data_IF_071756913468
#
_entry.id   IF_071756913468
#
_cell.length_a   1.000
_cell.length_b   1.000
_cell.length_c   1.000
_cell.angle_alpha   90.00
_cell.angle_beta   90.00
_cell.angle_gamma   90.00
#
_symmetry.space_group_name_H-M   'P 1'
#
loop_
_entity.id
_entity.type
_entity.pdbx_description
1 polymer ?
#
# COMPACT_ATOMS: atom_id res chain seq x y z
N UNK A 1 -11.17 32.30 -2.96
CA UNK A 1 -10.67 31.52 -3.81
C UNK A 1 -11.19 30.09 -3.94
N UNK A 2 -12.91 29.92 -4.29
CA UNK A 2 -13.37 28.52 -4.71
C UNK A 2 -12.83 27.36 -5.07
N UNK A 3 -11.75 26.37 -4.59
CA UNK A 3 -11.44 25.67 -5.56
C UNK A 3 -12.32 25.03 -6.58
N UNK A 4 -12.40 24.85 -8.21
CA UNK A 4 -13.31 24.46 -8.82
C UNK A 4 -14.01 22.85 -8.28
N UNK A 5 -15.16 23.12 -8.70
CA UNK A 5 -15.36 21.47 -8.41
C UNK A 5 -14.99 20.46 -9.07
N UNK A 6 -14.42 19.18 -8.41
CA UNK A 6 -13.53 18.06 -9.17
C UNK A 6 -14.56 17.48 -10.21
N UNK A 7 -14.37 17.74 -11.55
CA UNK A 7 -15.48 17.58 -12.65
C UNK A 7 -15.09 15.69 -12.66
N UNK A 8 -16.44 14.88 -12.53
CA UNK A 8 -15.95 13.91 -12.31
C UNK A 8 -15.50 13.47 -13.80
N UNK A 9 -14.46 12.25 -13.76
CA UNK A 9 -13.62 11.94 -14.75
C UNK A 9 -14.59 10.62 -15.77
N UNK A 10 -14.47 10.39 -16.99
CA UNK A 10 -15.14 9.62 -17.82
C UNK A 10 -15.32 8.34 -17.65
N UNK A 11 -16.04 7.47 -17.45
CA UNK A 11 -16.47 6.15 -17.44
C UNK A 11 -14.97 5.25 -17.60
N UNK A 12 -14.39 5.44 -18.49
CA UNK A 12 -14.04 4.21 -19.01
C UNK A 12 -12.04 4.36 -18.05
N UNK A 13 -11.99 5.56 -17.75
CA UNK A 13 -10.92 5.97 -16.77
C UNK A 13 -11.06 5.30 -15.61
N UNK A 14 -12.49 5.91 -14.67
CA UNK A 14 -12.31 5.59 -13.88
C UNK A 14 -12.46 3.70 -13.36
N UNK A 15 -12.94 3.18 -14.10
CA UNK A 15 -13.28 1.70 -13.90
C UNK A 15 -11.96 1.02 -14.67
N UNK A 16 -10.81 1.85 -15.29
CA UNK A 16 -9.81 0.90 -15.33
C UNK A 16 -8.32 1.34 -14.32
N UNK A 17 -8.99 2.31 -14.00
CA UNK A 17 -8.20 2.87 -12.32
C UNK A 17 -8.81 2.00 -11.18
N UNK A 18 -9.91 1.38 -10.90
CA UNK A 18 -10.45 0.17 -9.78
C UNK A 18 -9.35 -0.56 -10.57
N UNK A 19 -9.48 -1.45 -11.66
CA UNK A 19 -8.95 -2.41 -12.21
C UNK A 19 -7.79 -2.56 -12.11
N UNK A 20 -6.53 -1.26 -12.64
CA UNK A 20 -5.38 -0.92 -12.04
C UNK A 20 -5.08 -1.23 -10.24
N UNK A 21 -5.82 -0.33 -9.72
CA UNK A 21 -5.42 -0.81 -7.88
C UNK A 21 -6.06 -2.38 -8.03
N UNK A 22 -6.67 -3.08 -8.51
CA UNK A 22 -7.11 -4.53 -7.91
C UNK A 22 -5.67 -5.36 -8.37
N UNK A 23 -5.26 -4.77 -9.43
CA UNK A 23 -3.74 -5.55 -9.50
C UNK A 23 -3.04 -5.01 -9.21
N UNK A 24 -2.49 -4.05 -8.66
CA UNK A 24 -1.86 -3.70 -8.05
C UNK A 24 -1.71 -3.87 -6.53
N UNK A 25 -2.76 -4.35 -5.83
CA UNK A 25 -3.15 -4.80 -4.63
C UNK A 25 -2.91 -6.62 -4.37
N UNK A 26 -3.52 -7.04 -5.73
CA UNK A 26 -3.06 -8.74 -5.94
C UNK A 26 -1.40 -8.90 -5.79
N UNK A 27 -0.47 -7.93 -6.90
CA UNK A 27 0.79 -8.01 -7.04
C UNK A 27 1.66 -7.26 -5.64
N UNK A 28 1.29 -6.27 -4.69
CA UNK A 28 1.46 -5.88 -3.26
C UNK A 28 1.11 -6.98 -2.40
N UNK A 29 0.15 -8.37 -2.37
CA UNK A 29 -0.06 -9.06 -1.65
C UNK A 29 0.93 -10.52 -2.02
N UNK A 30 1.10 -10.26 -3.07
CA UNK A 30 2.25 -11.71 -3.64
C UNK A 30 3.58 -11.23 -3.19
N UNK A 31 4.12 -9.93 -3.37
CA UNK A 31 5.01 -9.37 -3.18
C UNK A 31 5.28 -9.54 -1.44
N UNK A 32 4.10 -9.68 -0.64
CA UNK A 32 4.06 -9.77 1.08
C UNK A 32 4.41 -11.06 1.07
N UNK A 33 3.58 -12.08 0.10
CA UNK A 33 3.54 -13.35 0.66
C UNK A 33 5.08 -13.97 0.47
N UNK A 34 5.91 -13.07 -0.34
CA UNK A 34 7.36 -13.78 -0.56
C UNK A 34 8.30 -13.14 -0.27
N UNK A 35 8.18 -11.81 0.97
CA UNK A 35 8.79 -11.20 1.98
C UNK A 35 8.78 -12.15 2.97
N UNK A 36 7.35 -12.56 3.51
CA UNK A 36 7.12 -12.93 5.00
C UNK A 36 7.48 -14.60 4.34
N UNK A 37 8.12 -15.13 2.85
CA UNK A 37 8.73 -16.26 3.31
C UNK A 37 10.13 -16.24 3.25
N UNK A 38 11.00 -15.35 2.86
CA UNK A 38 12.25 -14.87 3.22
C UNK A 38 12.63 -14.47 4.88
N UNK A 39 11.48 -14.00 5.49
CA UNK A 39 11.55 -13.65 7.03
C UNK A 39 11.30 -14.86 7.00
N UNK A 40 10.99 -16.07 7.20
CA UNK A 40 10.72 -17.61 7.39
C UNK A 40 12.21 -18.42 7.34
N UNK A 41 13.18 -17.91 6.11
CA UNK A 41 14.17 -18.26 5.59
C UNK A 41 15.37 -18.12 6.29
N UNK A 42 14.72 -16.92 6.94
CA UNK A 42 15.87 -16.24 8.70
C UNK A 42 16.65 -14.83 7.77
N UNK A 43 16.14 -14.40 6.71
CA UNK A 43 16.24 -13.27 6.23
C UNK A 43 15.82 -12.08 6.97
N UNK A 44 16.93 -11.26 7.30
CA UNK A 44 16.69 -10.09 8.06
C UNK A 44 15.37 -9.08 7.30
N UNK A 45 14.63 -8.34 7.79
CA UNK A 45 13.54 -7.43 7.15
C UNK A 45 14.32 -5.93 6.29
N UNK A 46 15.21 -5.26 6.78
CA UNK A 46 16.24 -5.10 6.82
C UNK A 46 16.87 -5.00 5.37
N UNK A 47 16.87 -6.88 5.05
CA UNK A 47 17.80 -7.26 3.67
C UNK A 47 16.58 -7.22 2.83
N UNK A 48 15.43 -7.82 3.36
CA UNK A 48 14.66 -7.97 2.40
C UNK A 48 13.99 -6.51 1.75
N UNK A 49 14.21 -5.54 2.23
CA UNK A 49 13.65 -4.31 2.48
C UNK A 49 14.54 -3.15 1.54
N UNK A 50 15.89 -3.64 1.83
CA UNK A 50 16.59 -2.89 1.04
C UNK A 50 16.68 -3.68 -0.59
N UNK A 51 16.55 -5.00 -0.69
CA UNK A 51 16.81 -5.66 -2.00
C UNK A 51 15.77 -5.11 -2.54
N UNK A 52 14.27 -5.07 -2.35
CA UNK A 52 13.20 -4.86 -2.76
C UNK A 52 13.40 -3.05 -3.41
N UNK A 53 13.77 -2.47 -2.58
CA UNK A 53 13.91 -1.00 -2.56
C UNK A 53 15.28 -0.73 -3.93
N UNK A 54 16.33 -1.41 -3.74
CA UNK A 54 17.62 -1.37 -5.05
C UNK A 54 17.15 -2.03 -6.44
N UNK A 55 16.60 -3.06 -6.04
CA UNK A 55 15.59 -3.78 -7.33
C UNK A 55 14.44 -2.72 -7.87
N UNK A 56 13.72 -1.50 -7.53
CA UNK A 56 13.19 -1.12 -7.92
C UNK A 56 13.77 0.74 -8.57
N UNK A 57 14.50 0.84 -7.38
CA UNK A 57 15.28 1.85 -8.09
C UNK A 57 15.81 1.31 -9.41
N UNK A 58 16.72 0.50 -9.20
CA UNK A 58 17.74 0.27 -10.65
C UNK A 58 16.88 0.22 -11.95
N UNK A 59 15.82 -0.33 -11.62
CA UNK A 59 14.58 -0.30 -13.05
C UNK A 59 13.49 0.60 -13.04
N UNK A 60 13.70 1.84 -12.61
CA UNK A 60 12.95 3.01 -12.03
C UNK A 60 14.40 4.08 -13.34
N UNK A 61 15.66 3.63 -12.41
CA UNK A 61 16.97 4.46 -13.28
C UNK A 61 16.89 3.81 -14.95
N UNK A 62 16.42 2.71 -15.04
CA UNK A 62 16.53 2.06 -16.34
C UNK A 62 15.40 2.75 -17.04
N UNK A 63 14.28 2.59 -16.71
CA UNK A 63 13.21 3.51 -17.22
C UNK A 63 13.17 4.84 -17.62
N UNK A 64 13.91 5.64 -17.03
CA UNK A 64 13.85 6.86 -16.73
C UNK A 64 15.00 7.78 -17.32
N UNK A 65 16.22 6.70 -17.34
CA UNK A 65 17.52 7.29 -18.12
C UNK A 65 17.29 7.96 -18.83
N UNK A 66 16.91 8.38 -20.01
CA UNK A 66 16.59 9.29 -21.49
C UNK A 66 16.41 10.15 -20.50
N UNK A 67 15.39 10.77 -19.40
CA UNK A 67 14.83 11.96 -18.74
C UNK A 67 15.53 12.34 -17.58
N UNK A 68 16.23 11.53 -17.08
CA UNK A 68 16.86 11.46 -16.20
C UNK A 68 17.07 12.98 -15.27
N UNK A 69 18.17 13.64 -16.54
CA UNK A 69 18.56 14.98 -15.67
C UNK A 69 17.34 15.94 -15.80
N UNK A 70 16.24 15.88 -16.39
CA UNK A 70 14.47 16.45 -16.01
C UNK A 70 14.19 15.78 -14.58
N UNK A 71 13.81 14.83 -14.63
CA UNK A 71 13.22 14.39 -13.60
C UNK A 71 13.67 14.00 -12.45
N UNK A 72 14.94 14.22 -12.14
CA UNK A 72 15.92 14.10 -10.35
C UNK A 72 15.55 15.76 -9.81
N UNK A 73 15.09 17.31 -11.04
CA UNK A 73 14.91 17.93 -9.85
C UNK A 73 13.23 17.83 -9.73
N UNK A 74 13.40 17.98 -8.23
CA UNK A 74 12.36 18.64 -7.47
C UNK A 74 12.09 19.56 -6.90
N UNK A 75 10.51 20.55 -7.30
CA UNK A 75 10.60 22.28 -6.64
C UNK A 75 9.82 21.95 -4.96
N UNK A 76 9.98 20.13 -4.38
CA UNK A 76 9.73 20.14 -3.18
C UNK A 76 10.52 19.25 -2.65
N UNK A 77 11.91 19.17 -2.45
CA UNK A 77 12.92 18.15 -2.39
C UNK A 77 12.77 18.01 -0.62
N UNK A 78 12.16 18.52 -0.29
CA UNK A 78 12.05 17.86 1.72
C UNK A 78 10.87 17.19 1.69
N UNK A 79 10.00 17.90 0.70
CA UNK A 79 8.37 16.55 0.90
C UNK A 79 8.79 15.14 0.55
N UNK A 80 9.76 15.37 -0.63
CA UNK A 80 9.71 14.20 -1.20
C UNK A 80 10.88 13.37 -0.76
N UNK A 81 11.59 14.07 0.36
CA UNK A 81 12.79 13.03 1.15
C UNK A 81 11.63 12.68 2.23
N UNK A 82 10.69 13.55 2.86
CA UNK A 82 9.91 13.15 3.73
C UNK A 82 8.77 11.53 3.55
N UNK A 83 8.77 11.92 2.49
CA UNK A 83 7.66 10.65 1.26
C UNK A 83 8.33 9.61 1.14
N UNK A 84 9.85 9.21 0.82
CA UNK A 84 10.89 8.82 0.73
C UNK A 84 10.79 7.43 1.91
N UNK A 85 11.41 8.69 3.31
CA UNK A 85 11.52 7.83 4.63
C UNK A 85 10.28 7.56 4.97
N UNK A 86 8.80 8.21 5.23
CA UNK A 86 7.56 7.50 5.58
C UNK A 86 7.15 6.16 4.85
N UNK A 87 7.56 6.18 3.69
CA UNK A 87 7.42 4.93 2.99
C UNK A 87 8.48 3.66 3.03
N UNK A 88 9.18 4.38 3.83
CA UNK A 88 10.63 3.08 3.99
C UNK A 88 10.41 2.68 5.25
N UNK A 89 10.11 3.73 6.14
CA UNK A 89 9.43 3.22 7.50
C UNK A 89 8.10 2.37 7.37
N UNK A 90 7.23 2.82 6.94
CA UNK A 90 6.55 2.07 6.44
C UNK A 90 6.20 0.51 6.27
N UNK A 91 7.03 0.47 4.86
CA UNK A 91 7.91 -0.90 4.36
C UNK A 91 8.32 -1.66 5.67
N UNK A 92 9.09 -1.32 6.10
CA UNK A 92 10.14 -1.74 7.19
C UNK A 92 9.22 -2.44 8.44
N UNK A 93 8.60 -1.28 8.38
CA UNK A 93 7.83 -1.70 9.90
C UNK A 93 6.87 -2.98 9.68
N UNK A 94 5.80 -3.16 8.50
CA UNK A 94 5.41 -3.99 7.88
C UNK A 94 6.34 -5.33 7.77
N UNK A 95 7.31 -5.43 7.13
CA UNK A 95 8.34 -6.56 7.16
C UNK A 95 8.51 -7.00 8.39
N UNK A 96 9.14 -6.07 9.62
CA UNK A 96 9.45 -6.37 10.37
C UNK A 96 8.33 -7.31 11.11
N UNK A 97 6.94 -6.45 11.22
CA UNK A 97 5.65 -7.49 11.95
C UNK A 97 5.95 -8.84 11.23
N UNK A 98 5.73 -8.99 9.93
CA UNK A 98 5.77 -10.32 9.42
C UNK A 98 6.51 -11.19 9.99
N UNK A 99 7.75 -11.18 10.46
CA UNK A 99 8.65 -12.08 11.97
C UNK A 99 8.01 -12.36 12.58
N UNK A 100 7.01 -12.13 13.29
CA UNK A 100 6.10 -12.43 14.49
C UNK A 100 4.85 -12.71 14.43
N UNK A 101 4.22 -11.82 13.83
CA UNK A 101 2.49 -12.01 13.42
C UNK A 101 2.59 -12.84 12.00
N UNK A 102 1.25 -13.33 11.62
CA UNK A 102 0.10 -13.85 10.32
C UNK A 102 0.61 -12.74 9.96
N UNK A 103 0.90 -13.02 8.24
CA UNK A 103 0.24 -12.33 7.11
C UNK A 103 -1.04 -11.68 7.24
N UNK A 104 -1.93 -12.34 7.02
CA UNK A 104 -3.47 -12.17 6.75
C UNK A 104 -3.36 -10.70 8.33
N UNK A 105 -2.93 -11.33 9.32
CA UNK A 105 -3.13 -10.50 10.48
C UNK A 105 -2.45 -9.22 10.58
N UNK A 106 -1.20 -9.17 9.65
CA UNK A 106 -0.50 -7.88 9.66
C UNK A 106 -1.20 -7.12 8.73
N UNK A 107 -1.82 -7.48 7.43
CA UNK A 107 -3.04 -6.98 6.64
C UNK A 107 -3.68 -6.64 7.42
N UNK A 108 -4.58 -6.78 8.56
CA UNK A 108 -6.17 -6.46 8.48
C UNK A 108 -5.66 -5.14 9.40
N UNK A 109 -4.02 -4.77 10.32
CA UNK A 109 -3.85 -4.01 11.02
C UNK A 109 -3.58 -2.47 9.94
N UNK A 110 -3.27 -2.95 8.87
CA UNK A 110 -2.39 -2.38 8.14
C UNK A 110 -3.73 -1.63 7.09
N UNK A 111 -5.01 -2.49 7.09
CA UNK A 111 -6.69 -1.66 6.44
C UNK A 111 -7.24 -0.76 7.48
N UNK A 112 -6.38 -0.49 8.35
CA UNK A 112 -6.98 1.01 8.64
C UNK A 112 -6.46 2.62 7.84
N UNK A 113 -5.16 2.32 6.97
CA UNK A 113 -4.79 2.82 6.06
C UNK A 113 -5.58 3.70 5.46
N UNK A 114 -6.88 3.28 4.63
CA UNK A 114 -7.50 4.62 4.16
C UNK A 114 -8.50 5.06 4.95
N UNK A 115 -8.84 5.22 6.19
CA UNK A 115 -9.57 5.85 7.25
C UNK A 115 -8.56 6.88 7.87
N UNK A 116 -6.66 6.31 8.04
CA UNK A 116 -5.89 7.42 8.53
C UNK A 116 -5.71 8.53 7.22
N UNK A 117 -5.62 8.11 6.06
CA UNK A 117 -5.12 8.21 4.52
C UNK A 117 -6.67 9.59 4.69
N UNK A 118 -8.04 9.08 4.94
CA UNK A 118 -9.06 10.08 4.70
C UNK A 118 -9.35 11.06 5.95
N UNK A 119 -8.94 10.71 6.59
CA UNK A 119 -9.00 11.55 8.23
C UNK A 119 -7.48 12.50 7.89
N UNK A 120 -6.85 12.05 7.68
CA UNK A 120 -5.00 12.79 7.37
C UNK A 120 -5.29 13.91 6.11
N UNK A 121 -6.38 13.59 4.93
CA UNK A 121 -6.71 14.41 3.92
C UNK A 121 -7.48 15.32 4.69
N UNK A 122 -8.73 15.13 5.11
CA UNK A 122 -9.90 16.43 5.68
C UNK A 122 -8.49 17.28 6.83
N UNK A 123 -7.77 17.22 7.73
CA UNK A 123 -7.22 17.80 8.82
C UNK A 123 -6.01 18.46 7.87
N UNK A 124 -4.99 18.23 6.86
CA UNK A 124 -4.30 18.62 6.34
C UNK A 124 -4.20 19.57 4.75
N UNK A 125 -5.35 18.90 4.16
CA UNK A 125 -5.41 19.65 2.88
C UNK A 125 -6.92 20.38 2.71
N UNK A 126 -7.79 19.96 3.95
CA UNK A 126 -9.00 20.54 4.59
C UNK A 126 -10.35 20.08 3.21
N UNK A 127 -9.92 18.84 3.23
CA UNK A 127 -11.06 17.70 2.41
C UNK A 127 -12.23 17.97 3.25
N UNK A 128 -13.47 17.81 2.68
CA UNK A 128 -14.91 17.89 3.20
C UNK A 128 -15.34 16.21 3.30
N UNK A 129 -15.23 15.26 4.58
CA UNK A 129 -15.55 14.09 4.41
C UNK A 129 -17.21 13.56 4.09
N UNK A 130 -16.96 13.34 2.64
CA UNK A 130 -18.67 12.85 2.81
C UNK A 130 -19.13 11.81 3.25
N UNK A 131 -20.80 12.30 3.63
CA UNK A 131 -21.13 11.07 4.89
C UNK A 131 -21.26 9.28 4.36
N UNK A 132 -21.48 9.54 2.90
CA UNK A 132 -21.68 8.13 2.26
C UNK A 132 -19.86 7.37 2.71
N UNK A 133 -18.78 7.95 2.35
CA UNK A 133 -17.51 7.76 2.70
C UNK A 133 -17.23 7.31 4.15
N UNK A 134 -17.83 8.02 4.84
CA UNK A 134 -17.43 7.72 6.55
C UNK A 134 -18.46 6.36 6.79
N UNK A 135 -19.33 6.14 6.17
CA UNK A 135 -20.05 5.22 6.08
C UNK A 135 -19.59 3.76 5.45
N UNK A 136 -18.82 3.92 4.42
CA UNK A 136 -18.12 2.86 3.94
C UNK A 136 -16.85 2.29 4.53
N UNK A 137 -16.28 3.02 5.03
CA UNK A 137 -15.06 3.65 5.46
C UNK A 137 -15.30 3.01 6.87
N UNK A 138 -16.24 3.14 7.98
CA UNK A 138 -17.25 2.54 9.30
C UNK A 138 -17.35 1.00 8.81
N UNK A 139 -17.57 0.67 7.96
CA UNK A 139 -18.25 -0.88 7.23
C UNK A 139 -16.93 -1.41 7.42
N UNK A 140 -16.07 -1.02 6.37
CA UNK A 140 -15.18 -1.70 6.08
C UNK A 140 -14.03 -2.13 6.97
N UNK A 141 -13.84 -0.81 7.93
CA UNK A 141 -13.23 -1.02 9.34
C UNK A 141 -13.63 -2.26 10.48
N UNK A 142 -15.44 -2.44 10.58
CA UNK A 142 -15.73 -3.19 11.24
C UNK A 142 -15.89 -4.71 10.61
N UNK A 143 -15.59 -4.93 8.85
CA UNK A 143 -14.88 -5.46 8.61
C UNK A 143 -13.90 -6.39 8.94
N UNK A 144 -13.09 -5.41 9.14
CA UNK A 144 -11.55 -5.80 9.18
C UNK A 144 -11.38 -6.28 10.74
N UNK A 145 -12.13 -5.46 11.59
CA UNK A 145 -12.34 -5.75 12.96
C UNK A 145 -12.92 -7.48 13.42
N UNK A 146 -13.80 -7.91 12.51
CA UNK A 146 -14.08 -8.97 12.43
C UNK A 146 -12.78 -9.73 12.26
N UNK A 147 -12.12 -9.66 11.31
CA UNK A 147 -11.03 -10.75 11.10
C UNK A 147 -9.63 -10.68 11.91
N UNK A 148 -9.52 -9.20 12.33
CA UNK A 148 -8.92 -9.06 13.52
C UNK A 148 -8.93 -9.86 15.09
N UNK A 149 -10.46 -9.86 15.24
CA UNK A 149 -10.85 -10.12 15.97
C UNK A 149 -10.31 -9.89 17.58
N UNK A 150 -9.85 -8.60 18.35
CA UNK A 150 -9.31 -8.13 19.47
C UNK A 150 -9.73 -8.56 20.54
N UNK A 151 -8.58 -9.63 21.75
CA UNK A 151 -8.76 -10.12 22.23
C UNK A 151 -8.35 -11.64 22.51
N UNK A 152 -8.41 -12.47 21.42
CA UNK A 152 -8.51 -13.81 21.62
C UNK A 152 -6.67 -14.55 21.40
N UNK A 153 -5.69 -13.66 21.78
CA UNK A 153 -4.67 -14.02 21.46
C UNK A 153 -3.62 -12.91 20.83
N UNK A 154 -4.68 -11.60 20.45
CA UNK A 154 -3.43 -10.56 19.04
C UNK A 154 -2.88 -9.50 19.60
N UNK A 155 -2.64 -9.41 20.98
CA UNK A 155 -1.41 -8.87 21.65
C UNK A 155 -0.31 -9.09 21.55
N UNK A 156 0.37 -9.46 20.37
CA UNK A 156 1.45 -9.78 19.71
C UNK A 156 1.99 -8.43 19.80
N UNK A 157 3.14 -7.66 20.87
CA UNK A 157 3.61 -6.78 20.42
C UNK A 157 3.85 -6.02 18.82
N UNK A 158 4.75 -7.09 18.01
CA UNK A 158 4.67 -6.48 17.07
C UNK A 158 3.41 -6.00 16.04
N UNK A 159 2.04 -6.29 16.50
CA UNK A 159 1.17 -5.43 16.39
C UNK A 159 1.35 -4.08 16.36
N UNK A 160 1.63 -3.18 17.07
CA UNK A 160 2.27 -1.95 17.05
C UNK A 160 3.24 -1.45 15.82
N UNK A 161 4.13 -2.52 15.58
CA UNK A 161 4.96 -2.02 14.34
C UNK A 161 3.96 -2.06 12.72
N UNK A 162 3.10 -3.16 12.77
CA UNK A 162 2.34 -2.99 11.67
C UNK A 162 1.24 -1.38 11.56
N UNK A 163 0.64 -0.83 13.08
CA UNK A 163 -0.41 -0.06 13.38
C UNK A 163 0.71 1.31 13.00
N UNK A 164 1.99 1.40 13.49
CA UNK A 164 3.15 2.49 13.18
C UNK A 164 3.53 2.51 11.79
N UNK A 165 3.52 1.59 11.23
CA UNK A 165 3.73 1.22 9.37
C UNK A 165 2.50 2.04 8.88
N UNK A 166 1.03 1.41 9.36
CA UNK A 166 -0.06 2.15 8.88
C UNK A 166 -0.06 3.90 9.01
N UNK A 167 -0.16 4.28 9.83
CA UNK A 167 0.77 5.78 10.25
C UNK A 167 1.04 6.13 9.42
N UNK A 168 2.66 5.53 9.05
CA UNK A 168 3.60 6.28 8.27
C UNK A 168 3.54 6.04 6.98
N UNK A 169 2.68 4.81 6.34
CA UNK A 169 1.94 5.03 4.70
C UNK A 169 0.86 6.27 4.91
N UNK A 170 0.37 6.46 5.48
CA UNK A 170 -1.28 7.34 5.85
C UNK A 170 -0.05 8.93 5.82
N UNK A 171 0.96 9.09 5.99
CA UNK A 171 1.55 10.52 6.51
C UNK A 171 2.46 10.37 4.86
N UNK A 172 2.92 9.66 4.43
CA UNK A 172 3.12 9.57 2.97
C UNK A 172 2.38 9.40 1.60
N UNK A 173 0.94 9.25 2.17
CA UNK A 173 0.21 9.35 1.40
C UNK A 173 -0.56 10.87 1.54
N UNK A 174 -0.14 11.66 1.97
CA UNK A 174 -1.21 12.71 2.36
C UNK A 174 0.38 13.94 2.33
N UNK A 175 1.52 13.51 2.20
CA UNK A 175 2.38 14.06 1.85
C UNK A 175 2.77 14.25 0.42
N UNK A 176 2.23 13.00 -0.22
CA UNK A 176 2.13 12.96 -1.64
C UNK A 176 1.22 14.15 -2.56
N UNK A 177 0.22 14.76 -1.44
CA UNK A 177 -1.07 15.34 -2.18
C UNK A 177 -0.60 16.88 -1.66
N UNK A 178 0.24 17.07 -0.40
CA UNK A 178 1.24 18.06 -0.58
C UNK A 178 2.23 19.11 -1.49
N UNK A 179 2.74 17.52 -1.83
CA UNK A 179 3.83 17.96 -3.25
C UNK A 179 3.43 18.24 -4.52
N UNK A 180 3.14 19.73 -4.68
CA UNK A 180 2.59 20.43 -5.46
C UNK A 180 3.84 21.12 -6.95
N UNK A 181 3.32 20.73 -7.69
CA UNK A 181 4.78 21.07 -9.03
C UNK A 181 5.54 19.71 -9.60
N UNK A 182 5.94 18.54 -8.81
CA UNK A 182 6.25 17.70 -9.17
C UNK A 182 5.88 16.70 -10.30
N UNK A 183 6.74 16.44 -11.13
CA UNK A 183 5.74 15.29 -11.52
C UNK A 183 5.87 13.46 -11.34
N UNK A 184 4.51 12.61 -11.75
CA UNK A 184 4.87 11.73 -11.29
C UNK A 184 6.14 10.55 -11.16
N UNK A 185 7.01 11.11 -12.00
CA UNK A 185 8.23 10.22 -12.18
C UNK A 185 8.90 10.68 -11.12
N UNK A 186 9.40 12.30 -10.97
CA UNK A 186 9.96 13.06 -10.13
C UNK A 186 9.66 12.15 -8.41
N UNK A 187 8.46 11.94 -8.42
CA UNK A 187 7.86 11.86 -7.18
C UNK A 187 8.62 10.24 -6.67
N UNK A 188 8.37 9.59 -8.13
CA UNK A 188 8.59 7.43 -7.61
C UNK A 188 10.24 7.22 -7.30
N UNK A 189 10.99 8.39 -7.93
CA UNK A 189 12.55 8.46 -8.38
C UNK A 189 13.07 8.89 -6.91
N UNK A 190 12.14 10.18 -6.22
CA UNK A 190 12.81 10.38 -4.98
C UNK A 190 12.56 9.39 -3.89
N UNK A 191 11.15 8.90 -4.16
CA UNK A 191 10.61 7.88 -3.00
C UNK A 191 11.59 6.80 -2.81
N UNK A 192 11.88 6.13 -4.12
CA UNK A 192 12.18 5.10 -4.14
C UNK A 192 14.31 5.34 -4.13
N UNK A 193 14.77 6.51 -4.31
CA UNK A 193 15.92 6.77 -4.27
C UNK A 193 16.64 6.61 -2.68
N UNK A 194 15.50 7.77 -2.10
CA UNK A 194 15.23 7.62 -0.40
C UNK A 194 15.59 6.94 0.08
N UNK A 195 14.44 6.21 -0.27
CA UNK A 195 14.13 4.95 0.83
C UNK A 195 15.40 3.71 0.42
N UNK A 196 16.01 3.80 -0.71
CA UNK A 196 17.15 2.80 -1.04
C UNK A 196 18.09 3.52 -0.47
N UNK A 197 18.62 4.71 -0.17
CA UNK A 197 19.64 5.10 0.29
C UNK A 197 19.85 5.17 1.89
N UNK A 198 18.88 5.50 2.47
CA UNK A 198 17.91 4.95 4.08
C UNK A 198 18.58 3.82 4.44
N UNK A 199 17.83 2.36 3.74
CA UNK A 199 17.98 1.20 3.68
C UNK A 199 19.84 0.51 3.53
N UNK A 200 20.17 1.20 2.72
CA UNK A 200 21.29 1.04 2.41
C UNK A 200 22.19 1.25 3.64
N UNK A 201 22.24 2.29 4.64
CA UNK A 201 22.61 2.67 5.78
C UNK A 201 22.47 1.25 6.71
N UNK A 202 21.53 0.55 6.54
CA UNK A 202 21.13 -0.50 7.82
C UNK A 202 21.89 -1.85 7.09
N UNK A 203 21.63 -2.23 6.09
CA UNK A 203 22.24 -3.22 5.39
C UNK A 203 23.38 -3.43 5.90
N UNK A 204 24.70 -3.19 6.26
CA UNK A 204 25.79 -3.20 6.04
C UNK A 204 25.92 -3.90 7.39
N UNK A 205 24.91 -3.92 8.73
CA UNK A 205 24.75 -4.60 9.93
C UNK A 205 23.58 -5.89 10.38
N UNK A 206 23.07 -6.00 8.81
CA UNK A 206 22.14 -6.93 8.98
C UNK A 206 22.07 -8.23 8.15
N UNK A 207 22.85 -7.72 6.93
CA UNK A 207 23.15 -8.66 5.66
C UNK A 207 23.76 -9.92 5.41
N UNK A 208 23.24 -10.89 5.23
CA UNK A 208 23.46 -12.43 5.08
C UNK A 208 24.17 -12.56 3.73
N UNK A 209 24.61 -13.35 3.23
CA UNK A 209 24.39 -13.86 1.66
C UNK A 209 22.95 -14.62 1.58
N UNK A 210 22.90 -14.24 0.32
CA UNK A 210 21.69 -15.37 -0.55
C UNK A 210 22.06 -16.77 -0.40
N UNK A 211 21.03 -17.71 -0.07
CA UNK A 211 21.24 -19.15 -1.05
C UNK A 211 20.80 -18.66 -2.29
N UNK A 212 21.43 -19.54 -2.72
CA UNK A 212 21.04 -19.91 -4.34
C UNK A 212 19.68 -20.10 -4.63
N UNK A 213 18.93 -20.84 -3.49
CA UNK A 213 18.10 -21.52 -3.60
C UNK A 213 16.83 -20.04 -3.39
N UNK A 214 17.50 -19.01 -2.76
CA UNK A 214 16.48 -17.93 -2.44
C UNK A 214 16.32 -16.59 -3.32
N UNK A 215 17.05 -16.68 -4.60
CA UNK A 215 17.72 -15.87 -5.26
C UNK A 215 16.43 -15.31 -6.18
N UNK A 216 15.32 -16.24 -6.63
CA UNK A 216 14.40 -16.12 -7.35
C UNK A 216 13.74 -15.34 -6.62
N UNK A 217 13.31 -15.42 -5.29
CA UNK A 217 12.45 -15.36 -4.71
C UNK A 217 12.68 -13.54 -4.62
N UNK A 218 13.97 -12.70 -3.85
CA UNK A 218 14.51 -12.03 -4.12
C UNK A 218 14.16 -11.06 -5.00
N UNK A 219 14.28 -11.36 -6.57
CA UNK A 219 14.26 -11.36 -7.46
C UNK A 219 12.72 -10.70 -8.41
N UNK A 220 11.91 -11.93 -7.62
CA UNK A 220 10.44 -11.87 -7.88
C UNK A 220 10.17 -10.71 -6.98
N UNK A 221 10.18 -10.42 -5.79
CA UNK A 221 10.05 -9.61 -4.96
C UNK A 221 10.41 -8.05 -5.60
N UNK A 222 11.27 -8.20 -5.92
CA UNK A 222 11.75 -6.64 -6.40
C UNK A 222 10.76 -5.95 -7.96
N UNK A 223 10.77 -7.40 -8.73
CA UNK A 223 10.34 -6.73 -10.27
C UNK A 223 8.59 -6.90 -9.80
N UNK A 224 7.88 -7.96 -8.86
CA UNK A 224 6.82 -7.88 -9.17
C UNK A 224 6.00 -6.40 -8.13
N UNK A 225 6.73 -6.31 -6.89
CA UNK A 225 6.96 -4.44 -5.81
C UNK A 225 6.96 -3.17 -7.24
N UNK A 226 7.72 -3.04 -8.20
CA UNK A 226 8.40 -2.42 -8.86
C UNK A 226 6.48 -2.46 -10.12
N UNK A 227 5.92 -3.87 -10.19
CA UNK A 227 5.02 -3.45 -11.03
C UNK A 227 4.01 -3.12 -10.23
N UNK A 228 3.80 -3.90 -9.02
CA UNK A 228 2.54 -3.33 -8.10
C UNK A 228 2.62 -1.52 -7.88
N UNK A 229 3.30 -1.22 -7.58
CA UNK A 229 3.87 0.66 -7.63
C UNK A 229 3.18 1.39 -8.58
N UNK A 230 3.81 0.57 -10.12
CA UNK A 230 3.54 1.51 -11.11
C UNK A 230 1.80 1.26 -11.30
N UNK A 231 1.13 0.50 -11.55
CA UNK A 231 0.15 0.10 -11.38
C UNK A 231 -0.82 1.00 -10.45
N UNK A 232 -0.14 0.54 -8.99
CA UNK A 232 -0.76 1.83 -7.91
C UNK A 232 -0.97 3.65 -8.84
N UNK A 233 0.13 3.80 -9.03
CA UNK A 233 0.22 5.11 -9.44
C UNK A 233 -0.77 5.51 -11.05
N UNK A 234 -0.70 4.16 -11.58
CA UNK A 234 -1.91 4.38 -12.29
C UNK A 234 -3.15 4.23 -12.17
N UNK A 235 -3.47 3.93 -11.31
CA UNK A 235 -4.27 3.86 -10.47
C UNK A 235 -5.21 5.34 -9.71
N UNK A 236 -4.02 5.93 -9.01
CA UNK A 236 -4.47 7.02 -8.99
C UNK A 236 -4.27 7.90 -9.50
N UNK A 237 -3.69 7.83 -10.63
CA UNK A 237 -4.18 8.87 -11.77
C UNK A 237 -4.97 8.94 -12.70
N UNK A 238 -5.58 7.64 -12.89
CA UNK A 238 -6.76 7.38 -13.67
C UNK A 238 -8.23 7.28 -12.94
N UNK A 239 -7.97 7.62 -11.22
CA UNK A 239 -9.36 7.49 -10.61
C UNK A 239 -9.02 8.21 -9.04
N UNK A 240 -10.38 9.06 -8.79
CA UNK A 240 -10.17 9.59 -7.60
C UNK A 240 -9.89 8.33 -6.33
N UNK A 241 -8.89 8.84 -5.54
CA UNK A 241 -8.44 8.27 -4.52
C UNK A 241 -9.55 7.44 -3.72
N UNK A 242 -11.01 8.50 -2.94
CA UNK A 242 -11.58 8.25 -2.10
C UNK A 242 -12.49 7.25 -2.90
N UNK A 243 -13.02 7.56 -4.32
CA UNK A 243 -13.65 6.61 -5.39
C UNK A 243 -12.96 4.75 -4.99
N UNK A 244 -11.76 4.69 -5.06
CA UNK A 244 -11.10 3.94 -5.38
C UNK A 244 -10.44 2.53 -3.49
N UNK A 245 -10.62 3.71 -2.68
CA UNK A 245 -9.95 3.37 -1.39
C UNK A 245 -10.63 2.26 -0.83
N UNK A 246 -11.70 1.78 -1.28
CA UNK A 246 -12.51 0.71 -0.62
C UNK A 246 -12.39 -0.91 -1.19
N UNK A 247 -11.40 -0.83 -2.29
CA UNK A 247 -11.27 -1.96 -3.22
C UNK A 247 -10.03 -2.49 -2.82
N UNK A 248 -8.76 -1.30 -1.87
CA UNK A 248 -7.76 -1.64 -1.18
C UNK A 248 -7.86 -2.78 0.02
N UNK A 249 -9.08 -3.18 0.41
CA UNK A 249 -9.43 -4.12 1.70
C UNK A 249 -9.22 -5.21 0.94
N UNK A 250 -9.32 -5.61 -0.64
CA UNK A 250 -9.25 -6.89 -0.57
C UNK A 250 -7.72 -7.42 -0.76
N UNK A 251 -6.84 -6.52 0.16
CA UNK A 251 -5.48 -6.79 0.27
C UNK A 251 -5.99 -8.06 1.09
N UNK A 252 -6.98 -8.18 2.27
CA UNK A 252 -6.96 -8.98 3.03
C UNK A 252 -7.32 -9.81 3.16
N UNK A 253 -8.25 -10.47 1.75
CA UNK A 253 -8.88 -11.39 1.12
C UNK A 253 -7.64 -12.27 0.55
N UNK A 254 -6.90 -11.42 -0.11
CA UNK A 254 -5.62 -12.28 -1.07
C UNK A 254 -4.50 -12.46 0.01
N UNK A 255 -4.12 -11.91 1.55
CA UNK A 255 -3.30 -12.35 2.25
C UNK A 255 -3.83 -13.28 3.37
N UNK A 256 -4.92 -13.01 3.37
CA UNK A 256 -5.97 -14.29 3.87
C UNK A 256 -5.26 -16.02 3.20
N UNK A 257 -5.65 -15.59 1.55
CA UNK A 257 -5.28 -16.92 0.92
C UNK A 257 -4.26 -16.92 1.07
N UNK A 258 -3.19 -16.62 0.40
CA UNK A 258 -1.39 -17.03 1.23
C UNK A 258 -1.16 -17.24 1.69
N UNK A 259 -2.19 -16.72 2.98
CA UNK A 259 -1.68 -17.15 4.39
C UNK A 259 -2.08 -18.99 4.74
N UNK A 260 -3.20 -19.38 3.91
CA UNK A 260 -3.59 -20.52 3.81
C UNK A 260 -2.56 -21.33 2.97
N UNK A 261 -2.56 -20.90 1.86
CA UNK A 261 -2.02 -21.55 0.81
C UNK A 261 -0.29 -21.93 0.78
N UNK A 262 0.07 -21.04 1.09
CA UNK A 262 1.84 -21.13 1.57
C UNK A 262 1.89 -21.14 3.18
N UNK A 263 1.38 -20.94 4.05
CA UNK A 263 1.71 -20.53 5.68
C UNK A 263 0.82 -21.87 6.62
N UNK A 264 -0.56 -22.23 5.47
CA UNK A 264 -1.16 -23.18 6.46
C UNK A 264 -1.88 -22.46 7.56
N UNK A 265 -2.08 -21.09 7.57
CA UNK A 265 -3.04 -20.06 8.35
C UNK A 265 -4.40 -20.78 7.54
N UNK A 266 -5.05 -21.84 8.51
CA UNK A 266 -6.48 -22.09 7.65
C UNK A 266 -7.63 -20.87 8.20
N UNK A 267 -7.97 -20.52 7.29
CA UNK A 267 -9.02 -19.11 7.75
C UNK A 267 -9.87 -19.73 8.49
N UNK A 268 -10.61 -19.42 10.00
CA UNK A 268 -11.57 -19.27 10.62
C UNK A 268 -12.56 -18.98 9.51
N UNK A 269 -13.82 -19.45 10.45
CA UNK A 269 -15.62 -19.24 10.61
C UNK A 269 -15.70 -16.92 10.25
N UNK A 270 -14.96 -16.38 11.55
CA UNK A 270 -14.78 -15.00 11.31
C UNK A 270 -14.04 -14.59 10.26
N UNK A 271 -12.83 -15.01 9.64
CA UNK A 271 -11.99 -14.73 8.82
C UNK A 271 -12.46 -14.25 7.34
N UNK A 272 -13.73 -15.94 7.32
CA UNK A 272 -14.33 -16.11 6.34
C UNK A 272 -15.60 -14.67 6.08
N UNK A 273 -16.77 -14.68 7.45
CA UNK A 273 -17.33 -13.53 8.19
C UNK A 273 -16.65 -12.18 7.33
N UNK A 274 -15.47 -11.55 7.94
CA UNK A 274 -15.08 -10.44 7.66
C UNK A 274 -14.50 -10.01 5.85
N UNK A 275 -14.03 -11.32 5.63
CA UNK A 275 -14.12 -11.31 4.31
C UNK A 275 -15.19 -10.90 3.43
N UNK A 276 -16.20 -11.28 3.50
CA UNK A 276 -17.33 -11.32 2.87
C UNK A 276 -18.17 -9.65 2.92
N UNK A 277 -17.97 -9.28 4.73
CA UNK A 277 -18.40 -8.14 4.63
C UNK A 277 -17.52 -6.96 3.89
N UNK A 278 -15.93 -7.01 4.02
CA UNK A 278 -15.36 -6.45 3.06
C UNK A 278 -15.45 -6.30 1.53
N UNK A 279 -15.47 -7.67 0.78
CA UNK A 279 -16.05 -7.41 -0.30
C UNK A 279 -17.02 -6.91 -0.84
N UNK A 280 -18.59 -7.25 0.31
CA UNK A 280 -19.60 -6.92 -0.16
C UNK A 280 -19.73 -5.19 0.06
N UNK A 281 -19.03 -4.47 0.92
CA UNK A 281 -18.82 -3.11 1.01
C UNK A 281 -18.68 -2.58 -0.12
N UNK A 282 -17.12 -3.33 -0.76
CA UNK A 282 -16.71 -2.66 -1.56
C UNK A 282 -17.29 -2.84 -2.62
N UNK A 283 -17.84 -3.39 -3.47
CA UNK A 283 -19.00 -3.44 -4.26
C UNK A 283 -20.12 -2.79 -4.16
N UNK A 284 -20.37 -2.55 -2.90
CA UNK A 284 -22.04 -1.96 -2.78
C UNK A 284 -21.59 -0.14 -3.04
N UNK A 285 -20.20 0.18 -2.52
CA UNK A 285 -19.46 1.40 -2.64
C UNK A 285 -19.35 1.87 -4.58
N UNK A 286 -18.83 0.86 -5.04
CA UNK A 286 -18.50 0.92 -6.48
C UNK A 286 -19.86 0.92 -6.99
N UNK A 287 -20.86 0.20 -6.78
CA UNK A 287 -22.59 0.08 -7.47
C UNK A 287 -23.36 1.10 -7.18
N UNK A 288 -22.79 2.22 -5.88
CA UNK A 288 -23.18 3.22 -5.88
C UNK A 288 -22.26 4.88 -6.13
N UNK A 289 -21.53 4.33 -6.02
CA UNK A 289 -20.63 5.38 -7.08
C UNK A 289 -20.95 5.30 -8.70
N UNK A 290 -21.08 4.21 -9.18
CA UNK A 290 -21.54 4.01 -10.69
C UNK A 290 -23.20 4.84 -10.92
N UNK A 291 -24.18 4.58 -10.16
CA UNK A 291 -25.37 4.85 -10.22
C UNK A 291 -25.32 6.70 -9.96
N UNK A 292 -24.73 7.08 -9.06
CA UNK A 292 -24.87 8.48 -8.91
C UNK A 292 -24.44 9.04 -10.00
N UNK A 293 -23.17 9.11 -10.95
CA UNK A 293 -23.09 9.32 -12.13
C UNK A 293 -23.40 9.03 -13.15
N UNK A 294 -24.63 7.77 -13.32
CA UNK A 294 -25.08 7.58 -14.12
C UNK A 294 -26.57 8.90 -13.83
N UNK A 295 -27.04 8.78 -12.91
CA UNK A 295 -27.93 10.05 -12.42
C UNK A 295 -27.75 11.47 -12.60
N UNK A 296 -26.49 11.93 -12.80
CA UNK A 296 -25.92 12.81 -13.28
C UNK A 296 -25.72 13.13 -14.88
N UNK A 297 -25.92 12.38 -15.08
CA UNK A 297 -25.82 12.57 -16.51
C UNK A 297 -27.58 12.56 -17.64
#
# INVERSE_FOLDING_TARGET
>A
MSAPPLRPMPLPRQSLGVLALLASVFCFTVMDALGKHLTLQGYHPGQIVWVRMALNLALVLLVLAPRLRVVVRSASPLLQVGRGVMQLASIGLFFTALQFIGLAEATAIMDINPVLITLGAALFLGERIGPRRVAGIAAALLGAMIVIRPGAGVFHPAALLALLGAVSYAAGAVMTRLVRGDGTATSILWSTGVATLFASAVVPFVWQPVAPGDLWAFLALGLIGTVAQALLIQAFAMAEAAAIAPFGYTGLVWASLWGWLFFGAVPDRWTILGAVIVVTAGIYVWAREAQAMRAAR
#
